data_IF_741535726909
#
_entry.id   IF_741535726909
#
_cell.length_a   1.000
_cell.length_b   1.000
_cell.length_c   1.000
_cell.angle_alpha   90.00
_cell.angle_beta   90.00
_cell.angle_gamma   90.00
#
_symmetry.space_group_name_H-M   'P 1'
#
loop_
_entity.id
_entity.type
_entity.pdbx_description
1 polymer ?
#
# COMPACT_ATOMS: atom_id res chain seq x y z
N UNK A 1 5.76 14.37 -12.26
CA UNK A 1 7.25 14.09 -11.67
C UNK A 1 7.95 13.30 -11.89
N UNK A 2 8.97 13.93 -11.88
CA UNK A 2 10.20 12.95 -11.92
C UNK A 2 10.24 11.40 -11.09
N UNK A 3 10.58 10.33 -11.47
CA UNK A 3 10.12 8.85 -10.65
C UNK A 3 11.69 8.93 -10.46
N UNK A 4 12.62 9.15 -10.67
CA UNK A 4 14.03 8.60 -10.76
C UNK A 4 14.46 9.05 -9.39
N UNK A 5 14.91 7.58 -9.17
CA UNK A 5 15.72 8.22 -7.47
C UNK A 5 14.99 8.54 -6.53
N UNK A 6 13.35 8.19 -6.71
CA UNK A 6 12.26 8.45 -5.88
C UNK A 6 11.75 7.13 -5.04
N UNK A 7 11.56 7.41 -3.61
CA UNK A 7 11.03 5.93 -3.26
C UNK A 7 8.74 6.37 -2.59
N UNK A 8 8.63 5.18 -2.73
CA UNK A 8 7.43 4.76 -2.90
C UNK A 8 6.63 4.19 -1.65
N UNK A 9 5.51 4.65 -1.42
CA UNK A 9 5.07 3.97 -0.52
C UNK A 9 3.84 3.11 -1.37
N UNK A 10 3.20 2.19 -1.17
CA UNK A 10 1.74 0.90 -2.12
C UNK A 10 1.49 1.22 -0.92
N UNK A 11 0.27 1.41 -0.56
CA UNK A 11 -0.83 1.09 0.47
C UNK A 11 -2.28 0.73 -0.18
N UNK A 12 -2.15 -0.63 0.29
CA UNK A 12 -2.82 -1.87 -0.49
C UNK A 12 -1.97 -2.64 -1.74
N UNK A 13 -1.07 -2.64 -1.24
CA UNK A 13 0.40 -2.92 -2.92
C UNK A 13 -0.12 -4.41 -3.02
N UNK A 14 -0.74 -5.27 -2.35
CA UNK A 14 -0.97 -6.96 -2.59
C UNK A 14 -1.93 -7.05 -3.03
N UNK A 15 -2.85 -5.77 -3.70
CA UNK A 15 -4.19 -5.96 -4.12
C UNK A 15 -3.81 -6.36 -5.47
N UNK A 16 -4.91 -6.16 -6.17
CA UNK A 16 -4.86 -6.47 -8.04
C UNK A 16 -4.36 -5.23 -8.46
N UNK A 17 -4.83 -3.80 -8.00
CA UNK A 17 -4.47 -2.40 -8.29
C UNK A 17 -2.62 -2.59 -7.80
N UNK A 18 -2.58 -2.35 -6.66
CA UNK A 18 -1.48 -2.18 -6.22
C UNK A 18 -0.09 -2.71 -6.82
N UNK A 19 -0.75 -4.14 -7.02
CA UNK A 19 0.68 -5.34 -7.80
C UNK A 19 1.06 -4.73 -8.77
N UNK A 20 0.01 -4.43 -9.35
CA UNK A 20 0.14 -4.29 -11.00
C UNK A 20 0.82 -2.69 -11.01
N UNK A 21 0.18 -2.04 -10.18
CA UNK A 21 1.41 -0.53 -9.53
C UNK A 21 2.74 -0.48 -9.20
N UNK A 22 2.98 -1.44 -8.39
CA UNK A 22 4.61 -2.38 -8.39
C UNK A 22 5.34 -2.55 -9.99
N UNK A 23 4.58 -3.46 -10.46
CA UNK A 23 5.31 -3.96 -11.46
C UNK A 23 5.61 -2.50 -12.96
N UNK A 24 4.29 -1.52 -12.47
CA UNK A 24 4.84 -0.82 -13.03
C UNK A 24 6.24 0.03 -12.69
N UNK A 25 5.96 0.72 -12.01
CA UNK A 25 6.94 1.35 -11.03
C UNK A 25 8.26 0.75 -11.13
N UNK A 26 8.46 -0.50 -11.02
CA UNK A 26 9.95 -1.14 -11.44
C UNK A 26 10.02 -1.40 -12.88
N UNK A 27 9.42 -1.02 -13.68
CA UNK A 27 10.05 -0.13 -14.98
C UNK A 27 10.81 0.74 -15.08
N UNK A 28 10.41 1.63 -14.27
CA UNK A 28 10.96 3.05 -14.03
C UNK A 28 12.30 2.75 -13.10
N UNK A 29 13.16 3.99 -12.83
CA UNK A 29 14.42 4.01 -12.02
C UNK A 29 13.97 4.49 -10.81
N UNK A 30 13.33 3.60 -10.05
CA UNK A 30 13.00 4.27 -9.00
C UNK A 30 14.13 3.54 -7.54
N UNK A 31 13.90 3.79 -6.47
CA UNK A 31 15.32 3.92 -5.55
C UNK A 31 14.34 2.65 -4.77
N UNK A 32 13.23 2.82 -4.50
CA UNK A 32 12.05 1.77 -3.29
C UNK A 32 10.83 1.55 -3.74
N UNK A 33 10.39 0.88 -3.75
CA UNK A 33 8.64 0.35 -3.33
C UNK A 33 9.23 -0.16 -2.16
N UNK A 34 8.06 0.46 -1.17
CA UNK A 34 7.23 -0.07 -0.21
C UNK A 34 5.86 -0.70 0.07
N UNK A 35 5.67 -1.54 0.14
CA UNK A 35 4.49 -2.12 0.59
C UNK A 35 3.83 -2.32 1.95
N UNK A 36 3.00 -1.42 1.87
CA UNK A 36 1.90 -1.62 3.43
C UNK A 36 0.60 -2.24 3.03
N UNK A 37 0.07 -3.25 3.71
CA UNK A 37 -0.78 -4.04 3.20
C UNK A 37 -0.59 -4.97 4.36
N UNK A 38 -2.29 -5.28 5.16
CA UNK A 38 -2.57 -6.28 6.08
C UNK A 38 -2.76 -7.53 5.49
N UNK A 39 -2.71 -7.84 4.26
CA UNK A 39 -3.03 -9.10 3.64
C UNK A 39 -4.30 -9.50 3.88
N UNK A 40 -5.22 -8.54 4.17
CA UNK A 40 -6.85 -9.05 4.97
C UNK A 40 -7.94 -9.32 3.64
N UNK A 41 -7.25 -9.06 2.28
CA UNK A 41 -8.20 -9.36 0.83
C UNK A 41 -6.38 -9.30 -0.19
N UNK A 42 -5.55 -8.75 -0.14
CA UNK A 42 -4.27 -8.55 -1.01
C UNK A 42 -3.65 -9.92 -0.43
N UNK A 43 -2.75 -10.23 -1.37
CA UNK A 43 -1.70 -11.99 -1.84
C UNK A 43 -0.35 -11.66 -1.71
N UNK A 44 0.19 -12.30 -1.03
CA UNK A 44 1.16 -12.64 -1.02
C UNK A 44 2.20 -12.94 -2.64
N UNK A 45 1.37 -13.47 -3.06
CA UNK A 45 1.34 -14.36 -4.53
C UNK A 45 1.69 -13.33 -5.43
N UNK A 46 0.79 -11.78 -5.31
CA UNK A 46 0.54 -11.23 -6.36
C UNK A 46 1.55 -10.35 -6.33
N UNK A 47 2.30 -10.50 -5.43
CA UNK A 47 4.12 -9.48 -5.38
C UNK A 47 5.28 -10.75 -5.75
N UNK A 48 5.29 -11.99 -5.87
CA UNK A 48 5.79 -12.96 -6.10
C UNK A 48 6.81 -12.59 -7.27
N UNK A 49 6.73 -12.00 -8.55
CA UNK A 49 7.95 -11.49 -8.84
C UNK A 49 8.46 -10.54 -8.53
N UNK A 50 7.59 -9.43 -8.12
CA UNK A 50 8.17 -7.85 -7.87
C UNK A 50 9.15 -8.01 -6.61
N UNK A 51 9.13 -9.39 -5.84
CA UNK A 51 9.90 -8.96 -4.49
C UNK A 51 11.31 -9.66 -4.80
N UNK A 52 11.35 -10.57 -6.03
CA UNK A 52 12.73 -10.97 -6.43
C UNK A 52 13.68 -9.44 -6.53
N UNK A 53 13.10 -7.78 -6.86
CA UNK A 53 13.72 -7.21 -7.17
C UNK A 53 13.99 -6.80 -6.05
N UNK A 54 15.39 -6.08 -5.13
CA UNK A 54 15.69 -5.97 -4.30
C UNK A 54 14.79 -4.35 -4.03
N UNK A 55 14.51 -3.54 -4.66
CA UNK A 55 13.81 -2.33 -4.25
C UNK A 55 12.45 -2.36 -3.70
N UNK A 56 11.57 -3.58 -3.87
CA UNK A 56 11.20 -3.87 -3.06
C UNK A 56 10.54 -4.73 -1.73
N UNK A 57 10.26 -3.80 -0.88
CA UNK A 57 9.80 -4.64 0.05
C UNK A 57 9.04 -4.22 0.68
N UNK A 58 8.24 -5.22 1.61
CA UNK A 58 7.10 -5.26 2.45
C UNK A 58 7.49 -4.48 3.85
N UNK A 59 6.28 -3.39 4.56
CA UNK A 59 6.73 -2.82 5.94
C UNK A 59 5.93 -4.18 6.29
N UNK A 60 7.00 -4.42 7.34
CA UNK A 60 6.92 -5.64 8.24
C UNK A 60 5.95 -5.45 10.06
N UNK A 61 6.45 -4.08 9.87
CA UNK A 61 5.77 -3.64 11.48
C UNK A 61 4.19 -3.56 11.60
N UNK A 62 3.77 -3.90 10.30
CA UNK A 62 1.99 -4.04 10.35
C UNK A 62 1.41 -3.31 8.93
N UNK A 63 -0.02 -2.93 8.62
CA UNK A 63 -0.20 -2.71 7.34
C UNK A 63 -1.73 -2.08 7.50
N UNK A 64 -2.13 -1.74 8.58
CA UNK A 64 -3.38 -1.17 8.87
C UNK A 64 -3.44 0.11 8.79
N UNK A 65 -4.42 1.20 7.81
CA UNK A 65 -4.40 2.21 8.05
C UNK A 65 -4.73 3.04 9.01
N UNK A 66 -5.60 1.50 10.33
CA UNK A 66 -5.81 2.68 11.01
C UNK A 66 -4.98 3.03 12.40
N UNK A 67 -3.76 2.24 12.42
CA UNK A 67 -2.75 2.78 13.07
C UNK A 67 -1.74 3.51 12.59
N UNK A 68 -2.54 4.53 12.98
CA UNK A 68 -1.23 5.78 12.69
C UNK A 68 -0.07 6.21 13.32
N UNK A 69 0.58 5.79 14.50
CA UNK A 69 1.81 5.46 14.68
C UNK A 69 2.77 4.66 13.52
N UNK A 70 2.19 3.38 13.56
CA UNK A 70 2.85 2.41 11.92
C UNK A 70 2.84 2.86 10.97
N UNK A 71 1.55 3.69 10.21
CA UNK A 71 1.69 3.96 9.41
C UNK A 71 2.41 5.18 8.83
N UNK A 72 3.00 5.83 10.02
CA UNK A 72 4.14 6.82 10.09
C UNK A 72 5.26 6.51 10.16
N UNK A 73 5.49 5.83 10.20
CA UNK A 73 6.76 4.60 9.94
C UNK A 73 7.17 4.52 8.69
N UNK A 74 5.74 3.98 8.27
CA UNK A 74 5.79 3.51 7.01
C UNK A 74 6.35 4.28 6.07
N UNK A 75 5.93 6.08 6.23
CA UNK A 75 5.93 6.98 5.58
C UNK A 75 7.38 7.86 5.40
N UNK A 76 8.10 7.42 6.38
CA UNK A 76 9.92 7.82 6.76
C UNK A 76 10.37 7.83 5.37
N UNK A 77 10.54 8.98 5.09
CA UNK A 77 11.38 9.05 3.74
C UNK A 77 11.31 8.40 2.31
N UNK A 78 9.57 8.72 2.16
CA UNK A 78 8.59 8.21 1.15
C UNK A 78 8.47 9.56 0.59
N UNK A 79 8.91 9.72 -0.90
CA UNK A 79 8.40 10.57 -1.68
C UNK A 79 7.07 10.60 -2.15
N UNK A 80 6.71 9.41 -2.64
CA UNK A 80 5.10 9.46 -2.79
C UNK A 80 4.35 8.23 -2.14
N UNK A 81 2.91 8.84 -2.36
CA UNK A 81 2.26 7.27 -1.73
C UNK A 81 1.04 7.59 -2.76
N UNK A 82 0.80 5.80 -3.16
CA UNK A 82 -0.08 5.13 -4.03
C UNK A 82 -1.13 4.81 -2.81
N UNK A 83 -2.44 4.98 -2.84
CA UNK A 83 -3.22 5.21 -1.58
C UNK A 83 -4.73 3.80 -2.28
N UNK A 84 -4.32 2.81 -2.25
CA UNK A 84 -4.93 1.56 -2.67
C UNK A 84 -6.08 1.02 -1.94
N UNK A 85 -5.55 0.86 -0.58
CA UNK A 85 -6.26 -0.07 0.56
C UNK A 85 -7.74 0.99 0.80
N UNK A 86 -8.85 -0.09 1.04
CA UNK A 86 -10.11 0.41 1.14
C UNK A 86 -11.28 -0.82 1.17
N UNK A 87 -12.12 -1.03 1.81
CA UNK A 87 -13.30 -2.13 2.26
C UNK A 87 -13.92 -2.01 0.81
N UNK A 88 -14.28 -3.14 -0.14
CA UNK A 88 -15.31 -3.53 -1.08
C UNK A 88 -16.52 -2.91 -1.22
N UNK A 89 -17.05 -2.99 -1.87
CA UNK A 89 -18.72 -3.02 -2.11
C UNK A 89 -19.54 -3.72 -1.12
N UNK A 90 -19.43 -5.21 -1.46
CA UNK A 90 -20.23 -5.63 -0.28
C UNK A 90 -19.63 -6.17 1.04
N UNK A 91 -18.56 -5.99 1.43
CA UNK A 91 -18.05 -4.90 2.87
C UNK A 91 -18.64 -3.94 3.01
N UNK A 92 -18.46 -3.28 2.82
CA UNK A 92 -19.51 -2.10 2.91
C UNK A 92 -20.53 -2.36 3.43
N UNK A 93 -21.30 -3.15 2.34
CA UNK A 93 -22.89 -3.06 2.37
C UNK A 93 -23.08 -3.77 4.14
N UNK A 94 -22.60 -4.64 3.83
CA UNK A 94 -22.54 -5.88 5.32
C UNK A 94 -21.90 -5.22 6.87
N UNK A 95 -20.76 -4.41 6.67
CA UNK A 95 -20.35 -3.56 8.16
C UNK A 95 -20.11 -2.04 7.16
N UNK A 96 -20.93 -1.26 7.56
CA UNK A 96 -21.32 -0.07 7.07
C UNK A 96 -20.17 0.74 8.27
N UNK A 97 -20.06 0.41 9.36
CA UNK A 97 -19.43 0.97 10.30
C UNK A 97 -17.95 0.89 10.03
N UNK A 98 -17.24 -0.11 9.73
CA UNK A 98 -15.85 -0.70 9.40
C UNK A 98 -15.71 0.18 7.82
N UNK A 99 -17.11 0.35 7.03
CA UNK A 99 -16.59 1.13 5.82
C UNK A 99 -15.95 2.02 6.21
N UNK A 100 -16.68 2.80 7.10
CA UNK A 100 -16.68 4.29 7.58
C UNK A 100 -15.05 4.29 8.06
N UNK A 101 -14.65 3.52 8.87
CA UNK A 101 -13.63 3.37 9.61
C UNK A 101 -12.49 3.67 8.56
N UNK A 102 -12.82 2.38 7.73
CA UNK A 102 -11.38 1.94 6.98
C UNK A 102 -11.39 3.20 5.96
N UNK A 103 -12.74 3.50 5.23
CA UNK A 103 -12.70 3.98 3.65
C UNK A 103 -12.18 5.29 4.14
N UNK A 104 -12.84 6.01 4.86
CA UNK A 104 -12.83 7.31 5.77
C UNK A 104 -12.07 8.12 6.19
N UNK A 105 -12.18 7.20 7.49
CA UNK A 105 -11.11 8.05 8.68
C UNK A 105 -9.78 7.47 8.48
N UNK A 106 -9.44 5.72 8.04
CA UNK A 106 -8.23 5.13 7.58
C UNK A 106 -7.46 6.09 6.04
N UNK A 107 -8.52 6.70 5.00
CA UNK A 107 -7.74 7.24 4.38
C UNK A 107 -7.19 8.72 4.73
N UNK A 108 -8.27 9.37 5.63
CA UNK A 108 -7.88 10.78 6.37
C UNK A 108 -6.36 10.66 7.33
N UNK A 109 -5.72 9.18 7.86
CA UNK A 109 -4.51 8.98 8.22
C UNK A 109 -3.95 9.30 7.42
N UNK A 110 -4.00 8.69 6.30
CA UNK A 110 -2.85 8.79 4.84
C UNK A 110 -2.55 9.84 4.60
N UNK A 111 -3.30 10.94 4.88
CA UNK A 111 -3.27 12.44 4.29
C UNK A 111 -2.41 13.00 4.73
#
# INVERSE_FOLDING_TARGET
>A
MNLKNKKFLIIGGAGLIGSHTVDYLLKEDVKEIRIFDNFTRGKKKNLNSALKDNRVKIFELGGDILHEEILNEAMIGIDGVFHFAALWLLHCHNYPKSAFEVNIKGTFNVI
#
